data_IF_104848147526
#
_entry.id   IF_104848147526
#
_cell.length_a   1.000
_cell.length_b   1.000
_cell.length_c   1.000
_cell.angle_alpha   90.00
_cell.angle_beta   90.00
_cell.angle_gamma   90.00
#
_symmetry.space_group_name_H-M   'P 1'
#
loop_
_entity.id
_entity.type
_entity.pdbx_description
1 polymer ?
#
# COMPACT_ATOMS: atom_id res chain seq x y z
N UNK A 1 26.35 -18.97 2.87
CA UNK A 1 25.60 -17.65 3.55
C UNK A 1 25.78 -16.44 3.84
N UNK A 2 26.77 -16.37 4.79
CA UNK A 2 27.27 -15.14 5.58
C UNK A 2 27.93 -14.05 4.48
N UNK A 3 29.18 -14.86 3.86
CA UNK A 3 29.64 -14.17 2.79
C UNK A 3 29.14 -14.32 0.89
N UNK A 4 28.53 -14.34 1.08
CA UNK A 4 27.55 -14.13 -0.71
C UNK A 4 26.33 -12.98 -0.18
N UNK A 5 25.79 -13.14 0.89
CA UNK A 5 25.09 -12.30 1.66
C UNK A 5 25.96 -10.85 2.12
N UNK A 6 26.65 -10.75 2.41
CA UNK A 6 27.62 -9.72 2.77
C UNK A 6 28.65 -9.44 1.48
N UNK A 7 28.71 -10.23 0.09
CA UNK A 7 29.01 -9.68 -0.97
C UNK A 7 27.89 -8.86 -1.67
N UNK A 8 26.76 -9.48 -1.58
CA UNK A 8 26.02 -8.36 -2.52
C UNK A 8 25.37 -7.07 -1.26
N UNK A 9 25.44 -7.21 -0.16
CA UNK A 9 25.09 -6.02 0.42
C UNK A 9 26.47 -4.80 0.12
N UNK A 10 27.91 -5.61 0.10
CA UNK A 10 28.87 -4.84 -0.34
C UNK A 10 28.84 -4.52 -1.62
N UNK A 11 28.46 -5.36 -2.45
CA UNK A 11 28.03 -4.83 -4.05
C UNK A 11 27.62 -3.54 -4.18
N UNK A 12 26.46 -3.45 -3.28
CA UNK A 12 25.49 -1.93 -3.48
C UNK A 12 26.54 -1.14 -2.91
N UNK A 13 27.18 -1.48 -1.85
CA UNK A 13 28.02 -0.11 -1.14
C UNK A 13 29.10 -0.15 -2.47
N UNK A 14 29.60 -0.77 -3.26
CA UNK A 14 31.03 -0.94 -4.14
C UNK A 14 30.10 -0.39 -5.39
N UNK A 15 29.52 -0.38 -6.25
CA UNK A 15 29.25 0.07 -7.14
C UNK A 15 29.96 1.43 -7.53
N UNK A 16 31.15 1.21 -8.58
CA UNK A 16 31.77 2.43 -8.89
C UNK A 16 31.22 3.27 -9.48
N UNK A 17 31.00 4.15 -9.16
CA UNK A 17 30.72 5.84 -10.64
C UNK A 17 30.35 5.76 -11.73
N UNK A 18 29.28 5.30 -12.13
CA UNK A 18 28.18 5.04 -13.34
C UNK A 18 27.12 6.44 -12.96
N UNK A 19 27.36 7.16 -13.88
CA UNK A 19 26.87 8.53 -14.36
C UNK A 19 25.36 8.18 -14.06
N UNK A 20 24.93 8.95 -12.96
CA UNK A 20 23.60 9.73 -12.78
C UNK A 20 23.96 10.89 -14.02
N UNK A 21 22.62 10.54 -14.64
CA UNK A 21 22.22 11.46 -15.53
C UNK A 21 20.88 12.24 -14.77
N UNK A 22 21.39 13.12 -14.12
CA UNK A 22 20.81 13.68 -13.35
C UNK A 22 19.35 13.97 -14.86
N UNK A 23 18.32 13.79 -15.11
CA UNK A 23 17.37 13.84 -15.70
C UNK A 23 16.97 15.12 -16.56
N UNK A 24 17.78 16.09 -17.44
CA UNK A 24 16.56 17.34 -18.50
C UNK A 24 16.15 16.78 -19.02
N UNK A 25 15.34 15.21 -19.35
CA UNK A 25 14.71 15.37 -20.51
C UNK A 25 13.20 14.58 -20.13
N UNK A 26 12.88 15.19 -18.79
CA UNK A 26 11.45 14.69 -18.19
C UNK A 26 11.10 16.20 -17.61
N UNK A 27 10.85 16.61 -18.72
CA UNK A 27 10.21 18.15 -18.41
C UNK A 27 8.39 18.28 -18.79
N UNK A 28 8.22 17.25 -17.35
CA UNK A 28 6.77 17.52 -17.33
C UNK A 28 5.83 16.06 -16.76
N UNK A 29 6.48 14.93 -17.66
CA UNK A 29 6.08 13.31 -18.01
C UNK A 29 5.19 13.64 -19.39
N UNK A 30 4.48 12.32 -19.17
CA UNK A 30 3.59 12.20 -20.20
C UNK A 30 2.56 12.98 -20.27
N UNK A 31 2.39 14.55 -20.62
CA UNK A 31 1.02 15.39 -20.53
C UNK A 31 0.94 15.76 -21.69
N UNK A 32 -0.64 15.01 -22.32
CA UNK A 32 -1.03 15.65 -23.39
C UNK A 32 -1.94 16.79 -23.24
N UNK A 33 -1.37 17.94 -23.55
CA UNK A 33 -2.22 19.56 -23.46
C UNK A 33 -3.17 19.34 -24.36
N UNK A 34 -4.54 19.74 -24.37
CA UNK A 34 -5.23 20.11 -25.11
C UNK A 34 -5.87 21.52 -25.15
N UNK A 35 -4.90 22.30 -25.09
CA UNK A 35 -4.74 23.74 -24.52
C UNK A 35 -3.27 24.30 -24.71
N UNK A 36 -3.31 25.84 -25.31
CA UNK A 36 -1.65 26.21 -25.51
C UNK A 36 -1.48 26.55 -24.23
N UNK A 37 -1.80 26.95 -23.46
CA UNK A 37 -1.54 27.55 -21.97
C UNK A 37 -1.30 26.22 -21.28
N UNK A 38 -1.45 25.10 -21.41
CA UNK A 38 -1.53 23.95 -20.60
C UNK A 38 -2.54 23.70 -19.46
N UNK A 39 -3.40 24.77 -19.59
CA UNK A 39 -4.63 23.96 -18.00
C UNK A 39 -5.66 22.89 -18.31
N UNK A 40 -5.61 22.59 -19.20
CA UNK A 40 -6.18 21.38 -19.87
C UNK A 40 -5.68 20.46 -20.18
N UNK A 41 -5.63 19.39 -19.76
CA UNK A 41 -4.33 18.08 -19.91
C UNK A 41 -4.76 16.85 -19.67
N UNK A 42 -4.30 15.79 -20.75
CA UNK A 42 -4.30 14.14 -19.66
C UNK A 42 -2.72 13.63 -19.27
N UNK A 43 -2.89 13.73 -18.61
CA UNK A 43 -1.39 12.99 -17.71
C UNK A 43 -1.15 11.62 -17.74
N UNK A 44 -0.54 11.07 -18.05
CA UNK A 44 -0.18 9.47 -17.90
C UNK A 44 1.76 8.97 -17.35
N UNK A 45 0.83 8.56 -16.19
CA UNK A 45 1.92 7.67 -15.48
C UNK A 45 2.43 6.29 -15.54
N UNK A 46 3.15 6.11 -15.95
CA UNK A 46 3.36 4.48 -16.42
C UNK A 46 4.57 3.45 -15.22
N UNK A 47 4.12 2.78 -14.75
CA UNK A 47 5.90 2.32 -13.65
C UNK A 47 5.59 0.81 -13.55
N UNK A 48 7.20 0.05 -13.42
CA UNK A 48 7.19 -1.50 -13.57
C UNK A 48 7.91 -1.89 -12.19
N UNK A 49 7.71 -2.51 -11.74
CA UNK A 49 8.27 -2.97 -10.69
C UNK A 49 9.01 -4.31 -10.19
N UNK A 50 10.19 -4.55 -10.44
CA UNK A 50 10.29 -6.40 -11.30
C UNK A 50 11.14 -6.94 -9.38
N UNK A 51 11.01 -7.91 -8.79
CA UNK A 51 11.95 -8.62 -7.64
C UNK A 51 12.26 -9.62 -8.49
N UNK A 52 13.52 -9.75 -7.69
CA UNK A 52 14.36 -10.77 -7.43
C UNK A 52 14.06 -11.28 -6.34
N UNK A 53 14.03 -12.37 -5.67
CA UNK A 53 13.85 -12.77 -4.27
C UNK A 53 14.49 -14.38 -4.00
N UNK A 54 15.13 -13.77 -2.35
CA UNK A 54 15.63 -15.37 -1.83
C UNK A 54 15.05 -15.77 -1.03
N UNK A 55 14.97 -16.51 -0.69
CA UNK A 55 14.08 -17.32 0.59
C UNK A 55 14.80 -18.44 0.39
N UNK A 56 15.55 -18.90 1.32
CA UNK A 56 16.04 -20.04 2.36
C UNK A 56 15.49 -21.42 3.41
N UNK A 57 14.37 -20.80 3.01
CA UNK A 57 13.11 -21.73 3.68
C UNK A 57 11.87 -22.07 2.88
N UNK A 58 12.17 -23.00 1.91
CA UNK A 58 11.22 -22.91 1.24
C UNK A 58 11.02 -24.52 0.78
N UNK A 59 10.05 -25.39 0.52
CA UNK A 59 10.50 -26.70 -0.15
C UNK A 59 11.55 -27.15 -0.69
N UNK A 60 12.07 -28.38 -0.42
CA UNK A 60 13.11 -29.05 -1.15
C UNK A 60 12.99 -28.95 -2.89
N UNK A 61 12.19 -29.16 -3.36
CA UNK A 61 11.49 -28.86 -4.81
C UNK A 61 11.57 -27.85 -5.38
N UNK A 62 11.47 -26.48 -4.56
CA UNK A 62 11.12 -25.34 -5.08
C UNK A 62 12.27 -24.52 -5.16
N UNK A 63 12.45 -23.40 -6.03
CA UNK A 63 13.52 -22.75 -6.13
C UNK A 63 13.54 -21.66 -5.02
N UNK A 64 14.91 -21.33 -4.88
CA UNK A 64 15.19 -20.50 -3.55
C UNK A 64 15.28 -18.99 -3.83
N UNK A 65 15.60 -18.82 -5.22
CA UNK A 65 15.37 -17.78 -6.13
C UNK A 65 14.10 -17.42 -6.99
N UNK A 66 13.27 -16.57 -7.37
CA UNK A 66 11.89 -16.21 -7.86
C UNK A 66 12.14 -14.76 -8.16
N UNK A 67 11.96 -14.66 -9.90
CA UNK A 67 11.88 -13.59 -10.09
C UNK A 67 10.25 -13.09 -10.57
N UNK A 68 9.95 -11.89 -10.42
CA UNK A 68 8.51 -11.33 -10.61
C UNK A 68 8.60 -9.94 -11.37
N UNK A 69 7.08 -10.27 -11.92
CA UNK A 69 7.29 -8.25 -12.51
C UNK A 69 5.97 -8.00 -11.04
N UNK A 70 6.24 -7.52 -10.04
CA UNK A 70 5.59 -6.95 -8.79
C UNK A 70 4.56 -6.09 -9.41
N UNK A 71 4.88 -5.09 -10.53
CA UNK A 71 3.84 -3.79 -10.36
C UNK A 71 3.77 -4.28 -12.14
N UNK A 72 3.24 -3.92 -12.62
CA UNK A 72 3.48 -2.98 -14.40
C UNK A 72 1.84 -2.52 -14.36
N UNK A 73 2.21 -1.11 -14.24
CA UNK A 73 0.82 -0.45 -14.14
C UNK A 73 0.93 1.00 -15.03
N UNK A 74 -0.18 1.56 -15.37
CA UNK A 74 -0.79 2.73 -15.65
C UNK A 74 -1.51 3.31 -15.06
N UNK A 75 -1.71 4.72 -14.95
CA UNK A 75 -2.80 5.61 -14.16
C UNK A 75 -2.71 6.88 -15.33
N UNK A 76 -3.45 7.23 -15.32
CA UNK A 76 -4.16 8.26 -16.37
C UNK A 76 -4.84 9.12 -16.01
N UNK A 77 -5.00 10.59 -16.06
CA UNK A 77 -5.74 11.52 -15.43
C UNK A 77 -6.19 12.61 -16.01
N UNK A 78 -7.51 13.09 -16.59
CA UNK A 78 -7.92 14.16 -17.35
C UNK A 78 -8.17 15.56 -16.45
N UNK A 79 -7.76 16.82 -16.55
CA UNK A 79 -8.28 17.80 -15.93
C UNK A 79 -8.58 18.58 -17.21
N UNK A 80 -9.86 18.64 -17.83
CA UNK A 80 -10.24 19.82 -18.27
C UNK A 80 -10.61 21.47 -17.99
N UNK A 81 -10.84 21.25 -16.74
CA UNK A 81 -10.76 22.25 -15.98
C UNK A 81 -10.75 22.01 -14.26
N UNK A 82 -10.95 22.94 -13.36
CA UNK A 82 -11.26 22.68 -11.99
C UNK A 82 -11.87 21.99 -11.14
N UNK A 83 -13.23 22.38 -12.15
CA UNK A 83 -14.49 21.55 -11.52
C UNK A 83 -14.69 19.83 -11.43
N UNK A 84 -14.24 19.13 -12.08
CA UNK A 84 -14.44 17.73 -12.68
C UNK A 84 -12.78 16.90 -13.04
N UNK A 85 -12.74 15.70 -12.61
CA UNK A 85 -11.47 15.08 -12.80
C UNK A 85 -12.03 13.26 -13.07
N UNK A 86 -10.91 12.92 -14.05
CA UNK A 86 -11.36 11.39 -14.59
C UNK A 86 -9.72 10.70 -13.93
N UNK A 87 -10.30 9.40 -13.24
CA UNK A 87 -8.70 8.85 -13.15
C UNK A 87 -9.00 7.57 -13.58
N UNK A 88 -8.16 6.80 -14.34
CA UNK A 88 -7.96 5.57 -14.84
C UNK A 88 -6.97 4.99 -14.43
N UNK A 89 -6.43 3.89 -13.46
CA UNK A 89 -5.71 3.07 -13.32
C UNK A 89 -5.83 1.14 -13.52
N UNK A 90 -4.64 1.03 -14.27
CA UNK A 90 -4.52 -0.37 -14.06
C UNK A 90 -3.35 -1.10 -14.74
N UNK A 91 -3.86 -2.13 -14.89
CA UNK A 91 -2.22 -3.00 -14.59
C UNK A 91 -2.86 -4.44 -14.42
N UNK A 92 -1.34 -4.92 -14.04
CA UNK A 92 -1.43 -6.68 -13.45
C UNK A 92 -0.49 -6.44 -12.30
N UNK A 93 -0.60 -7.38 -11.81
CA UNK A 93 0.29 -7.75 -10.36
C UNK A 93 0.60 -8.90 -9.72
N UNK A 94 2.07 -9.14 -9.44
CA UNK A 94 2.73 -10.41 -9.20
C UNK A 94 3.07 -11.55 -10.15
N UNK A 95 3.20 -11.35 -11.43
CA UNK A 95 3.04 -12.30 -12.57
C UNK A 95 4.73 -12.83 -12.27
N UNK A 96 4.71 -14.13 -12.29
CA UNK A 96 5.82 -14.80 -12.12
C UNK A 96 5.97 -16.50 -12.88
N UNK A 97 6.89 -17.05 -12.17
CA UNK A 97 6.92 -18.44 -12.95
C UNK A 97 5.64 -19.44 -12.67
N UNK A 98 5.44 -19.42 -11.52
CA UNK A 98 4.03 -20.31 -10.91
C UNK A 98 2.61 -19.82 -11.78
N UNK A 99 2.44 -18.89 -12.12
CA UNK A 99 0.99 -18.12 -12.02
C UNK A 99 0.92 -17.95 -13.51
N UNK A 100 2.12 -17.64 -14.76
CA UNK A 100 2.17 -18.02 -16.57
C UNK A 100 1.06 -19.07 -17.00
N UNK A 101 1.05 -18.82 -18.16
CA UNK A 101 -0.22 -19.35 -18.89
C UNK A 101 0.94 -19.48 -20.15
N UNK A 102 0.92 -20.41 -20.94
CA UNK A 102 1.48 -21.08 -22.15
C UNK A 102 1.28 -20.00 -23.01
N UNK A 103 -0.03 -19.15 -23.26
CA UNK A 103 -0.46 -18.43 -24.12
C UNK A 103 -0.69 -17.04 -23.44
N UNK A 104 -0.78 -16.72 -22.30
CA UNK A 104 -0.66 -15.28 -21.25
C UNK A 104 -2.29 -15.06 -21.45
N UNK A 105 -3.11 -15.98 -21.00
CA UNK A 105 -4.39 -16.20 -20.78
C UNK A 105 -4.90 -16.03 -19.51
N UNK A 106 -4.49 -16.31 -18.75
CA UNK A 106 -4.63 -16.84 -17.33
C UNK A 106 -4.74 -15.96 -16.72
N UNK A 107 -6.10 -15.95 -15.76
CA UNK A 107 -5.77 -14.94 -14.33
C UNK A 107 -5.31 -14.21 -14.16
N UNK A 108 -4.07 -14.44 -13.57
CA UNK A 108 -2.59 -13.56 -13.44
C UNK A 108 -2.54 -12.54 -13.98
N UNK A 109 -2.27 -12.93 -15.59
CA UNK A 109 -1.85 -12.09 -16.47
C UNK A 109 -3.31 -11.30 -17.43
N UNK A 110 -4.44 -11.19 -16.67
CA UNK A 110 -5.34 -10.07 -17.04
C UNK A 110 -4.86 -8.45 -16.25
N UNK A 111 -5.17 -7.55 -17.40
CA UNK A 111 -5.08 -6.46 -17.09
C UNK A 111 -6.26 -5.53 -16.79
N UNK A 112 -6.57 -5.25 -15.11
CA UNK A 112 -7.89 -5.37 -14.58
C UNK A 112 -7.47 -3.95 -14.33
N UNK A 113 -8.97 -2.55 -14.16
CA UNK A 113 -8.86 -1.57 -13.78
C UNK A 113 -8.55 -1.83 -12.36
N UNK A 114 -7.05 -1.39 -11.73
CA UNK A 114 -7.05 -0.77 -10.26
C UNK A 114 -8.26 0.47 -9.61
N UNK A 115 -8.25 1.37 -10.42
CA UNK A 115 -9.07 2.85 -10.26
C UNK A 115 -9.86 3.06 -11.39
N UNK A 116 -10.83 3.70 -11.42
CA UNK A 116 -11.90 3.68 -11.89
C UNK A 116 -12.75 4.66 -11.36
N UNK A 117 -12.80 6.22 -11.48
CA UNK A 117 -13.57 7.47 -11.01
C UNK A 117 -13.94 8.77 -11.82
N UNK A 118 -14.74 8.94 -11.25
CA UNK A 118 -14.99 10.41 -11.41
C UNK A 118 -15.06 11.23 -10.58
N UNK A 119 -14.54 12.88 -10.17
CA UNK A 119 -14.66 13.87 -9.14
C UNK A 119 -15.35 14.60 -9.74
N UNK A 120 -15.87 15.56 -8.81
CA UNK A 120 -16.60 16.99 -8.34
C UNK A 120 -16.30 17.73 -7.84
N UNK A 121 -15.64 18.85 -8.27
CA UNK A 121 -15.71 19.92 -6.84
C UNK A 121 -16.79 20.55 -6.81
N UNK A 122 -17.37 20.57 -5.10
CA UNK A 122 -18.87 20.75 -4.77
C UNK A 122 -18.42 22.03 -3.92
N UNK A 123 -17.38 22.44 -3.66
CA UNK A 123 -17.24 24.00 -2.78
C UNK A 123 -15.34 24.38 -2.74
N UNK A 124 -15.15 25.44 -2.25
CA UNK A 124 -14.03 25.39 -1.54
C UNK A 124 -12.87 24.34 -0.88
N UNK A 125 -12.31 23.55 -1.69
CA UNK A 125 -11.58 22.50 -1.38
C UNK A 125 -12.12 20.66 -0.49
N UNK A 126 -13.68 21.12 -1.51
CA UNK A 126 -14.56 20.20 -1.05
C UNK A 126 -14.75 19.25 -2.13
N UNK A 127 -14.77 18.03 -2.57
CA UNK A 127 -14.78 17.15 -3.57
C UNK A 127 -15.43 16.18 -3.46
N UNK A 128 -16.27 15.70 -4.15
CA UNK A 128 -16.80 14.07 -4.14
C UNK A 128 -16.66 13.44 -5.21
N UNK A 129 -16.76 12.47 -5.42
CA UNK A 129 -16.11 11.85 -6.49
C UNK A 129 -17.13 10.14 -6.05
N UNK A 130 -17.31 9.31 -7.28
CA UNK A 130 -17.48 7.92 -7.20
C UNK A 130 -16.97 6.62 -8.03
N UNK A 131 -17.21 6.17 -8.44
CA UNK A 131 -16.27 4.59 -9.07
C UNK A 131 -15.45 3.80 -8.78
N UNK A 132 -15.00 3.32 -8.88
CA UNK A 132 -13.77 2.16 -7.87
C UNK A 132 -12.68 3.19 -7.75
N UNK A 133 -12.47 3.24 -6.57
CA UNK A 133 -11.45 4.06 -5.66
C UNK A 133 -10.88 3.84 -4.52
N UNK A 134 -9.14 4.39 -4.37
CA UNK A 134 -8.44 4.32 -3.40
C UNK A 134 -8.65 4.54 -2.78
N UNK A 135 -9.71 5.72 -2.07
CA UNK A 135 -9.99 7.02 -1.17
C UNK A 135 -10.12 5.90 0.71
N UNK A 136 -9.15 5.81 1.04
CA UNK A 136 -9.40 4.78 1.55
C UNK A 136 -9.42 5.17 3.34
N UNK A 137 -9.38 4.57 4.36
CA UNK A 137 -9.94 5.13 6.08
C UNK A 137 -9.30 5.13 7.05
N UNK A 138 -8.62 3.75 6.51
CA UNK A 138 -7.99 3.01 7.91
C UNK A 138 -6.56 3.93 8.26
N UNK A 139 -5.44 4.17 7.78
CA UNK A 139 -4.53 5.27 7.77
C UNK A 139 -4.14 5.57 6.97
N UNK A 140 -2.62 6.40 6.68
CA UNK A 140 -1.57 6.64 6.06
C UNK A 140 -1.06 5.78 4.92
N UNK A 141 -0.55 4.13 5.20
CA UNK A 141 -0.51 3.04 4.71
C UNK A 141 -1.55 2.58 3.95
N UNK A 142 -2.82 3.00 4.46
CA UNK A 142 -3.85 2.19 3.48
C UNK A 142 -3.68 2.92 2.81
N UNK A 143 -3.40 4.38 2.04
CA UNK A 143 -3.27 5.22 1.50
C UNK A 143 -1.84 5.48 0.39
N UNK A 144 -0.84 4.55 0.30
CA UNK A 144 0.29 4.31 0.27
C UNK A 144 0.72 4.94 -1.57
N UNK A 145 1.57 5.61 -1.50
CA UNK A 145 1.73 5.32 -3.64
C UNK A 145 2.97 4.42 -3.15
N UNK A 146 2.73 3.42 -4.30
CA UNK A 146 3.38 2.61 -4.93
C UNK A 146 4.87 3.23 -5.63
N UNK A 147 4.96 4.66 -5.45
CA UNK A 147 5.84 5.47 -6.56
C UNK A 147 6.91 5.74 -5.90
N UNK A 148 6.95 5.82 -4.60
CA UNK A 148 7.55 6.19 -3.60
C UNK A 148 7.90 5.92 -2.43
N UNK A 149 7.56 4.80 -2.06
CA UNK A 149 8.02 4.22 -1.01
C UNK A 149 9.14 4.15 -0.36
N UNK A 150 9.15 4.31 0.98
CA UNK A 150 10.74 4.44 1.77
C UNK A 150 10.70 2.60 1.58
N UNK A 151 10.12 1.98 2.23
CA UNK A 151 10.08 0.59 2.56
C UNK A 151 10.05 -0.23 1.09
N UNK A 152 11.07 -1.40 1.09
CA UNK A 152 10.30 -1.98 -0.31
C UNK A 152 9.14 -2.29 -1.12
N UNK A 153 8.27 -2.62 0.11
CA UNK A 153 6.98 -2.72 -0.41
C UNK A 153 6.37 -2.05 1.06
N UNK A 154 4.72 -1.82 1.11
CA UNK A 154 3.58 -1.61 1.87
C UNK A 154 4.13 -2.63 2.79
N UNK A 155 3.86 -2.44 4.14
CA UNK A 155 3.87 -3.07 5.23
C UNK A 155 2.21 -4.10 5.19
N UNK A 156 2.00 -4.97 4.83
CA UNK A 156 0.92 -5.94 4.03
C UNK A 156 -0.35 -6.05 4.83
N UNK A 157 -0.11 -6.27 6.40
CA UNK A 157 -1.08 -6.05 7.40
C UNK A 157 -2.11 -4.52 7.40
N UNK A 158 -1.11 -3.92 7.17
CA UNK A 158 -2.07 -2.35 7.00
C UNK A 158 -3.10 -2.12 6.14
N UNK A 159 -2.98 -2.75 5.03
CA UNK A 159 -4.38 -2.91 4.18
C UNK A 159 -5.29 -4.06 4.42
N UNK A 160 -5.84 -3.79 5.64
CA UNK A 160 -6.76 -5.06 6.43
C UNK A 160 -7.69 -5.40 5.68
N UNK A 161 -8.41 -4.20 4.59
CA UNK A 161 -9.34 -4.77 4.13
C UNK A 161 -9.42 -5.72 2.65
N UNK A 162 -7.69 -5.77 2.11
CA UNK A 162 -7.64 -6.30 0.93
C UNK A 162 -7.95 -7.15 0.74
N UNK A 163 -8.85 -7.35 -0.36
CA UNK A 163 -9.41 -9.03 -0.94
C UNK A 163 -10.62 -9.80 0.00
N UNK A 164 -10.97 -8.71 1.30
CA UNK A 164 -11.88 -9.23 2.30
C UNK A 164 -13.29 -8.53 1.86
N UNK A 165 -13.20 -7.21 2.04
CA UNK A 165 -14.30 -5.92 1.38
C UNK A 165 -13.63 -5.56 0.24
N UNK A 166 -12.51 -5.29 -0.37
CA UNK A 166 -12.21 -4.38 -1.37
C UNK A 166 -11.91 -5.55 -2.88
N UNK A 167 -11.54 -4.71 -4.09
CA UNK A 167 -10.90 -5.54 -5.04
C UNK A 167 -9.26 -4.49 -5.07
N UNK A 168 -8.41 -5.14 -4.25
CA UNK A 168 -7.15 -4.98 -4.46
C UNK A 168 -6.72 -3.56 -3.99
N UNK A 169 -7.71 -3.38 -3.00
CA UNK A 169 -7.35 -2.08 -1.88
C UNK A 169 -8.60 -0.89 -1.99
N UNK A 170 -9.31 -1.57 -3.39
CA UNK A 170 -10.34 0.21 -4.01
C UNK A 170 -11.51 -0.60 -3.46
N UNK A 171 -12.59 0.09 -3.68
CA UNK A 171 -14.10 -0.11 -3.30
C UNK A 171 -14.61 0.66 -4.57
N UNK A 172 -15.93 -0.14 -4.71
CA UNK A 172 -17.08 0.39 -5.66
C UNK A 172 -17.77 1.05 -4.45
N UNK A 173 -17.69 2.83 -4.91
CA UNK A 173 -18.31 3.38 -3.89
C UNK A 173 -18.36 5.32 -4.48
N UNK A 174 -19.17 5.62 -2.96
CA UNK A 174 -18.80 6.86 -3.37
C UNK A 174 -17.83 7.42 -2.44
N UNK A 175 -17.25 9.01 -2.25
CA UNK A 175 -15.95 9.33 -1.18
C UNK A 175 -16.27 11.13 -1.52
N UNK A 176 -16.10 11.52 -0.59
CA UNK A 176 -16.12 13.08 -0.14
C UNK A 176 -14.34 13.24 0.77
N UNK A 177 -13.92 14.29 -0.09
CA UNK A 177 -12.29 14.44 0.65
C UNK A 177 -12.73 16.51 0.81
N UNK A 178 -11.79 16.55 1.46
CA UNK A 178 -11.54 18.00 1.60
C UNK A 178 -9.89 18.31 2.55
N UNK A 179 -10.52 19.92 3.06
CA UNK A 179 -9.56 20.49 3.98
C UNK A 179 -9.96 21.46 4.87
N UNK A 180 -10.06 21.53 5.80
CA UNK A 180 -10.26 22.57 6.76
C UNK A 180 -8.67 23.22 7.15
N UNK A 181 -8.49 24.41 7.03
CA UNK A 181 -7.32 24.51 7.54
C UNK A 181 -6.23 23.68 7.14
N UNK A 182 -5.83 23.09 8.41
CA UNK A 182 -4.55 21.97 8.52
C UNK A 182 -4.87 20.61 8.21
N UNK A 183 -6.09 20.52 8.48
CA UNK A 183 -7.06 19.39 8.58
C UNK A 183 -7.40 18.74 7.12
N UNK A 184 -7.01 17.75 7.30
CA UNK A 184 -7.19 16.95 5.81
C UNK A 184 -8.55 16.04 6.19
N UNK A 185 -9.34 15.54 5.34
CA UNK A 185 -10.06 14.67 5.81
C UNK A 185 -10.25 14.09 4.46
N UNK A 186 -10.62 12.22 4.37
CA UNK A 186 -11.61 11.59 3.18
C UNK A 186 -12.66 10.58 3.80
N UNK A 187 -13.46 10.71 3.62
CA UNK A 187 -14.85 9.52 3.87
C UNK A 187 -15.36 8.82 2.46
N UNK A 188 -15.43 7.30 3.13
CA UNK A 188 -16.41 6.70 1.72
C UNK A 188 -17.62 5.52 2.34
N UNK A 189 -18.38 5.74 1.17
CA UNK A 189 -19.16 4.97 1.54
C UNK A 189 -19.10 3.66 0.41
N UNK A 190 -18.90 2.27 0.46
CA UNK A 190 -19.16 1.71 -0.45
C UNK A 190 -20.15 0.47 -0.54
N UNK A 191 -19.71 -0.49 -1.68
CA UNK A 191 -20.17 -1.90 -1.70
C UNK A 191 -19.29 -2.75 -0.99
N UNK A 192 -19.27 -3.85 -0.14
CA UNK A 192 -18.47 -4.63 -0.28
C UNK A 192 -18.67 -6.11 -1.05
N UNK A 193 -17.47 -5.98 -1.47
CA UNK A 193 -17.63 -7.33 -2.79
C UNK A 193 -18.60 -8.78 -2.24
N UNK A 194 -18.47 -9.87 -2.89
CA UNK A 194 -18.95 -10.73 -2.87
C UNK A 194 -18.56 -12.04 -2.33
N UNK A 195 -17.42 -11.96 -3.70
CA UNK A 195 -16.38 -13.50 -3.55
C UNK A 195 -14.75 -12.48 -3.18
N UNK A 196 -14.90 -13.21 -1.71
CA UNK A 196 -13.64 -12.90 -0.92
C UNK A 196 -12.57 -13.79 -0.90
N UNK A 197 -11.13 -13.50 -0.66
CA UNK A 197 -10.47 -14.60 0.29
C UNK A 197 -11.09 -15.50 1.27
N UNK A 198 -11.71 -15.27 1.59
CA UNK A 198 -12.08 -16.15 2.82
C UNK A 198 -13.47 -17.34 2.21
N UNK A 199 -13.35 -17.24 0.57
CA UNK A 199 -14.28 -18.09 0.33
C UNK A 199 -14.72 -19.25 0.21
N UNK A 200 -13.29 -19.90 0.55
CA UNK A 200 -13.16 -21.39 0.47
C UNK A 200 -13.54 -21.97 1.85
N UNK A 201 -13.74 -21.08 2.63
CA UNK A 201 -14.21 -21.18 4.36
C UNK A 201 -15.59 -21.54 4.74
N UNK A 202 -16.25 -22.32 5.18
CA UNK A 202 -17.27 -22.14 5.29
C UNK A 202 -17.92 -22.29 6.87
N UNK A 203 -18.56 -21.40 7.54
CA UNK A 203 -19.40 -21.53 8.74
C UNK A 203 -19.15 -22.64 9.32
N UNK A 204 -18.69 -22.90 10.87
CA UNK A 204 -19.18 -24.49 11.13
C UNK A 204 -19.75 -23.90 12.63
N UNK A 205 -20.30 -25.03 12.75
CA UNK A 205 -20.98 -24.66 14.60
C UNK A 205 -20.00 -24.34 15.45
N UNK A 206 -19.93 -23.36 16.08
CA UNK A 206 -19.07 -22.85 17.15
C UNK A 206 -17.67 -22.39 16.49
N UNK A 207 -17.84 -22.64 15.24
CA UNK A 207 -16.14 -22.37 14.49
C UNK A 207 -15.40 -20.90 14.64
N UNK A 208 -15.16 -20.52 13.83
CA UNK A 208 -14.43 -19.00 13.64
C UNK A 208 -15.28 -18.33 13.09
N UNK A 209 -15.49 -16.78 12.69
CA UNK A 209 -15.70 -16.08 12.33
C UNK A 209 -15.16 -16.13 10.91
N UNK A 210 -16.28 -16.22 9.61
CA UNK A 210 -15.46 -16.36 8.34
C UNK A 210 -15.98 -14.94 7.53
N UNK A 211 -15.44 -14.05 6.65
CA UNK A 211 -15.37 -13.05 6.02
C UNK A 211 -16.27 -13.12 4.66
N UNK A 212 -18.03 -13.34 4.83
CA UNK A 212 -18.40 -13.85 3.75
C UNK A 212 -19.69 -13.34 3.83
N UNK A 213 -19.92 -12.04 4.74
CA UNK A 213 -21.18 -11.31 5.36
C UNK A 213 -22.19 -10.91 4.09
N UNK A 214 -21.52 -10.56 2.86
CA UNK A 214 -22.18 -9.54 1.51
C UNK A 214 -23.01 -11.34 1.42
N UNK A 215 -22.15 -12.19 0.78
CA UNK A 215 -22.77 -13.44 0.67
C UNK A 215 -23.77 -14.04 1.26
N UNK A 216 -23.48 -14.23 2.80
CA UNK A 216 -24.19 -15.48 3.26
C UNK A 216 -25.63 -14.94 3.79
N UNK A 217 -25.62 -13.47 4.07
CA UNK A 217 -26.66 -12.52 4.93
C UNK A 217 -27.17 -11.62 3.44
N UNK A 218 -26.61 -11.42 2.31
CA UNK A 218 -26.93 -10.67 1.64
C UNK A 218 -26.74 -9.25 1.76
N UNK A 219 -26.69 -8.27 0.32
CA UNK A 219 -25.99 -7.08 0.73
C UNK A 219 -27.15 -5.64 1.08
N UNK A 220 -28.35 -6.23 1.31
CA UNK A 220 -28.86 -5.46 2.27
C UNK A 220 -28.75 -5.47 4.21
N UNK A 221 -28.11 -6.51 4.46
CA UNK A 221 -27.52 -6.35 5.82
C UNK A 221 -26.07 -6.46 5.95
N UNK A 222 -25.04 -6.86 5.04
CA UNK A 222 -24.08 -6.95 4.86
C UNK A 222 -23.04 -6.37 3.13
N UNK A 223 -24.16 -5.51 3.02
CA UNK A 223 -23.55 -5.20 1.60
C UNK A 223 -22.60 -3.47 1.73
N UNK A 224 -22.72 -3.16 2.62
CA UNK A 224 -21.89 -1.20 3.07
C UNK A 224 -21.02 -1.53 3.57
N UNK A 225 -19.67 -0.74 3.10
CA UNK A 225 -18.95 -0.52 4.01
C UNK A 225 -18.60 1.19 4.14
N UNK A 226 -18.11 1.46 5.48
CA UNK A 226 -17.71 2.89 5.77
C UNK A 226 -16.57 2.94 6.30
N UNK A 227 -15.85 3.97 5.49
CA UNK A 227 -14.52 4.05 6.21
C UNK A 227 -14.37 6.13 6.22
N UNK A 228 -12.93 6.42 6.82
CA UNK A 228 -12.72 7.62 7.12
C UNK A 228 -11.46 7.74 7.73
N UNK A 229 -10.75 8.60 6.85
CA UNK A 229 -9.30 8.77 6.98
C UNK A 229 -8.92 10.34 7.82
N UNK A 230 -8.52 10.92 8.47
CA UNK A 230 -8.49 12.75 9.00
C UNK A 230 -7.14 12.24 9.43
N UNK A 231 -6.19 13.66 8.86
CA UNK A 231 -4.60 13.90 9.43
C UNK A 231 -4.89 15.60 9.80
N UNK A 232 -4.10 15.81 10.53
CA UNK A 232 -3.99 17.24 10.50
C UNK A 232 -2.52 17.77 10.49
N UNK A 233 -2.00 18.55 9.85
CA UNK A 233 -0.96 19.04 9.18
C UNK A 233 0.12 19.76 9.89
N UNK A 234 0.98 19.82 10.77
CA UNK A 234 1.39 20.31 11.22
C UNK A 234 2.49 21.56 10.63
N UNK A 235 2.86 20.75 9.58
CA UNK A 235 4.24 21.85 9.01
C UNK A 235 3.80 21.67 7.28
N UNK A 236 4.27 21.53 6.55
CA UNK A 236 4.27 21.52 4.98
C UNK A 236 2.62 20.57 4.87
N UNK A 237 2.06 21.28 3.99
CA UNK A 237 1.03 20.39 3.72
C UNK A 237 1.28 19.61 2.37
N UNK A 238 0.36 17.88 2.56
CA UNK A 238 0.91 17.38 1.67
C UNK A 238 -0.50 17.72 0.41
N UNK A 239 -0.31 16.92 -0.75
CA UNK A 239 -1.54 16.38 -1.76
C UNK A 239 -2.94 16.11 -1.09
N UNK A 240 -4.05 16.52 -1.53
CA UNK A 240 -5.44 16.11 -1.41
C UNK A 240 -5.58 15.89 -2.74
N UNK A 241 -4.55 15.89 -4.28
CA UNK A 241 -5.65 16.23 -5.51
C UNK A 241 -5.89 14.51 -5.69
N UNK A 242 -4.86 13.12 -5.48
CA UNK A 242 -5.16 12.13 -5.73
C UNK A 242 -4.72 11.12 -4.33
N UNK A 243 -5.61 10.06 -4.06
CA UNK A 243 -5.55 9.24 -2.77
C UNK A 243 -3.95 8.93 -2.11
N UNK A 244 -3.29 9.17 -3.07
CA UNK A 244 -2.16 8.59 -2.85
C UNK A 244 -1.07 9.71 -1.88
N UNK A 245 -0.74 8.92 -0.52
CA UNK A 245 0.10 9.22 0.54
C UNK A 245 1.73 9.14 0.00
N UNK A 246 2.40 9.50 -0.38
CA UNK A 246 3.92 9.85 -0.25
C UNK A 246 4.58 9.15 0.67
N UNK A 247 5.27 8.05 0.75
CA UNK A 247 6.66 6.92 1.15
C UNK A 247 7.47 7.85 1.78
N UNK A 248 8.03 8.70 1.36
CA UNK A 248 9.09 9.63 1.87
C UNK A 248 9.37 10.59 0.46
N UNK A 249 9.65 12.04 0.86
CA UNK A 249 10.26 13.39 0.40
C UNK A 249 11.40 13.39 -0.14
N UNK A 250 12.45 12.60 0.32
CA UNK A 250 13.94 12.91 -0.11
C UNK A 250 14.53 13.91 0.13
N UNK A 251 13.45 14.61 1.38
CA UNK A 251 14.23 15.79 2.19
C UNK A 251 13.40 17.69 1.48
N UNK A 252 12.82 17.42 0.42
CA UNK A 252 12.15 18.12 -0.46
C UNK A 252 10.89 18.84 -0.12
N UNK A 253 10.68 18.46 1.58
CA UNK A 253 9.60 19.11 1.86
C UNK A 253 9.56 18.98 3.74
N UNK A 254 8.97 19.95 5.02
CA UNK A 254 9.34 19.34 5.97
C UNK A 254 7.50 18.78 6.67
N UNK A 255 7.60 17.74 6.46
CA UNK A 255 6.03 17.35 6.89
C UNK A 255 5.75 16.66 8.43
N UNK A 256 5.28 17.11 8.60
CA UNK A 256 4.86 16.33 10.16
C UNK A 256 3.33 16.08 10.15
N UNK A 257 2.47 15.16 10.26
CA UNK A 257 0.91 14.74 10.21
C UNK A 257 0.99 13.45 11.30
N UNK A 258 -0.22 14.13 11.66
CA UNK A 258 -0.91 13.14 12.84
C UNK A 258 -2.30 12.57 12.14
N UNK A 259 -2.21 11.19 11.94
CA UNK A 259 -3.51 10.69 11.63
C UNK A 259 -4.43 9.97 11.93
N UNK A 260 -5.60 9.98 12.03
CA UNK A 260 -6.55 9.08 12.96
C UNK A 260 -7.53 8.34 11.39
N UNK A 261 -8.35 6.77 11.38
CA UNK A 261 -8.78 6.61 11.04
C UNK A 261 -9.40 5.44 11.42
N UNK A 262 -10.76 5.14 10.61
CA UNK A 262 -11.72 3.78 10.62
C UNK A 262 -11.87 2.97 9.37
N UNK A 263 -12.69 1.54 9.68
CA UNK A 263 -13.48 0.86 8.93
C UNK A 263 -14.43 0.40 9.62
N UNK A 264 -15.66 0.37 9.35
CA UNK A 264 -16.69 -0.31 9.49
C UNK A 264 -17.48 -1.17 8.38
N UNK A 265 -17.68 -1.93 8.78
CA UNK A 265 -18.11 -3.10 7.30
C UNK A 265 -19.58 -4.00 8.32
N UNK A 266 -21.09 -3.35 8.26
CA UNK A 266 -22.00 -4.33 9.35
C UNK A 266 -21.50 -5.71 8.59
N UNK A 267 -22.08 -6.56 9.52
CA UNK A 267 -22.14 -7.86 9.60
C UNK A 267 -20.91 -8.08 8.48
N UNK A 268 -20.02 -7.45 8.20
CA UNK A 268 -19.24 -8.28 7.50
C UNK A 268 -18.58 -9.53 7.51
N UNK A 269 -18.81 -10.35 8.45
CA UNK A 269 -18.36 -11.94 8.88
C UNK A 269 -19.56 -12.37 9.46
N UNK A 270 -19.52 -13.88 9.43
CA UNK A 270 -20.13 -14.93 9.45
C UNK A 270 -19.66 -15.69 11.02
N UNK A 271 -20.46 -15.89 11.73
CA UNK A 271 -20.22 -17.09 12.55
C UNK A 271 -21.39 -18.38 12.85
N UNK A 272 -21.40 -19.19 13.15
CA UNK A 272 -22.53 -20.47 12.96
C UNK A 272 -22.58 -20.33 14.65
N UNK A 273 -23.67 -20.51 15.30
CA UNK A 273 -23.70 -21.08 16.22
C UNK A 273 -24.08 -22.51 16.81
N UNK A 274 -24.04 -23.01 17.04
CA UNK A 274 -24.28 -24.90 18.16
C UNK A 274 -25.10 -25.05 17.18
N UNK A 275 -25.59 -24.57 17.12
CA UNK A 275 -27.54 -25.02 16.64
C UNK A 275 -27.72 -24.94 15.24
N UNK A 276 -26.78 -24.30 14.18
CA UNK A 276 -26.63 -24.31 12.65
C UNK A 276 -26.84 -23.21 12.28
N UNK A 277 -27.57 -22.09 13.37
CA UNK A 277 -27.31 -20.60 12.75
C UNK A 277 -26.54 -19.86 12.56
N UNK A 278 -27.08 -18.59 11.47
CA UNK A 278 -25.50 -17.71 11.15
C UNK A 278 -25.96 -16.38 11.60
N UNK A 279 -24.76 -15.96 12.00
CA UNK A 279 -25.01 -14.79 13.01
C UNK A 279 -24.10 -13.93 12.07
N UNK A 280 -24.50 -12.70 12.27
CA UNK A 280 -23.15 -11.84 11.66
C UNK A 280 -23.06 -10.94 12.45
N UNK A 281 -21.52 -10.77 12.08
CA UNK A 281 -20.42 -9.55 13.27
C UNK A 281 -20.27 -8.73 12.21
N UNK A 282 -19.81 -7.52 13.07
CA UNK A 282 -19.51 -6.60 12.32
C UNK A 282 -17.63 -6.32 12.48
N UNK A 283 -16.92 -6.11 11.47
CA UNK A 283 -15.77 -5.74 11.40
C UNK A 283 -15.46 -4.22 11.47
N UNK A 284 -14.62 -3.98 12.86
CA UNK A 284 -14.41 -2.50 13.11
C UNK A 284 -12.95 -2.00 13.19
N UNK A 285 -12.59 -1.55 12.25
CA UNK A 285 -11.18 -1.51 12.49
C UNK A 285 -10.92 0.34 12.54
N UNK A 286 -9.94 0.36 13.45
CA UNK A 286 -9.39 1.67 14.02
C UNK A 286 -7.58 1.87 13.57
N UNK A 287 -7.34 3.34 13.40
CA UNK A 287 -6.00 3.35 13.78
C UNK A 287 -5.17 5.16 13.78
N UNK A 288 -4.16 4.72 14.55
CA UNK A 288 -3.77 6.52 14.62
C UNK A 288 -2.45 6.24 14.25
N UNK A 289 -1.74 6.96 13.45
CA UNK A 289 -0.48 7.28 12.90
C UNK A 289 -0.05 8.58 12.59
N UNK A 290 1.81 8.43 12.91
CA UNK A 290 2.11 9.70 12.66
C UNK A 290 3.14 9.67 11.45
N UNK A 291 3.56 10.74 10.81
CA UNK A 291 4.61 10.99 9.62
C UNK A 291 5.45 12.22 9.88
N UNK A 292 6.50 11.94 9.79
CA UNK A 292 7.23 13.08 9.41
C UNK A 292 8.64 12.84 8.76
N UNK A 293 8.67 13.60 7.45
CA UNK A 293 9.63 13.43 6.10
C UNK A 293 10.45 14.92 6.62
N UNK A 294 11.88 15.36 6.29
CA UNK A 294 12.35 16.79 6.94
C UNK A 294 13.34 16.68 6.13
N UNK A 295 13.96 17.54 5.51
CA UNK A 295 15.41 17.76 5.37
C UNK A 295 16.54 18.68 6.93
N UNK A 296 17.22 17.63 7.02
CA UNK A 296 18.20 17.61 8.38
C UNK A 296 19.79 18.86 8.34
N UNK A 297 20.10 19.08 7.05
CA UNK A 297 20.52 20.15 6.51
C UNK A 297 20.71 20.67 4.99
N UNK A 298 21.56 21.59 4.84
CA UNK A 298 21.65 21.86 3.48
C UNK A 298 22.38 21.37 2.30
N UNK A 299 23.01 19.91 3.48
CA UNK A 299 23.46 19.03 2.15
C UNK A 299 22.64 17.91 1.26
N UNK A 300 21.40 18.16 1.52
CA UNK A 300 20.85 16.73 0.79
C UNK A 300 20.13 16.22 1.72
N UNK A 301 20.69 15.96 2.91
CA UNK A 301 20.66 14.93 3.97
C UNK A 301 18.93 14.96 4.21
N UNK A 302 18.27 13.89 4.50
CA UNK A 302 16.88 13.86 5.18
C UNK A 302 16.77 12.69 5.86
N UNK A 303 15.63 13.05 7.09
CA UNK A 303 15.18 11.69 7.67
C UNK A 303 13.85 11.60 7.24
N UNK A 304 13.12 10.56 7.03
CA UNK A 304 11.87 9.50 6.84
C UNK A 304 11.03 8.91 8.29
N UNK A 305 10.39 9.38 9.09
CA UNK A 305 9.97 8.48 10.09
C UNK A 305 8.17 7.79 10.30
N UNK A 306 7.50 6.97 10.47
CA UNK A 306 6.21 6.61 10.62
C UNK A 306 6.33 5.56 11.39
N UNK A 307 5.17 6.14 11.85
CA UNK A 307 4.30 4.87 13.02
C UNK A 307 3.23 4.33 13.22
N UNK A 308 2.54 3.43 13.16
CA UNK A 308 0.92 3.26 12.98
C UNK A 308 0.58 2.44 14.45
N UNK A 309 -0.08 2.60 15.06
CA UNK A 309 -0.80 1.69 15.90
C UNK A 309 -2.53 1.29 15.12
N UNK A 310 -2.98 -0.22 14.37
CA UNK A 310 -4.22 -0.29 14.20
C UNK A 310 -4.80 -1.41 14.96
N UNK A 311 -6.08 -1.14 15.62
CA UNK A 311 -6.64 -2.32 16.14
C UNK A 311 -7.60 -2.87 15.05
N UNK A 312 -7.53 -4.15 15.37
CA UNK A 312 -8.39 -5.48 13.79
C UNK A 312 -9.23 -5.60 14.76
N UNK A 313 -10.54 -5.00 14.73
CA UNK A 313 -11.87 -6.21 15.39
C UNK A 313 -12.17 -7.18 13.67
N UNK A 314 -11.99 -8.37 13.78
CA UNK A 314 -12.67 -9.02 11.95
C UNK A 314 -14.04 -10.19 13.12
N UNK A 315 -14.52 -9.87 14.39
CA UNK A 315 -15.17 -10.96 14.79
C UNK A 315 -14.84 -12.28 15.38
N UNK A 316 -14.97 -12.86 15.88
CA UNK A 316 -14.87 -13.93 16.46
C UNK A 316 -13.62 -15.04 16.22
N UNK A 317 -12.22 -15.00 16.40
CA UNK A 317 -11.34 -15.97 16.37
C UNK A 317 -11.02 -16.08 14.84
N UNK A 318 -11.45 -14.51 14.24
CA UNK A 318 -10.91 -14.82 12.64
C UNK A 318 -9.55 -14.56 12.77
N UNK A 319 -8.63 -15.44 11.57
CA UNK A 319 -7.87 -15.70 11.22
C UNK A 319 -7.72 -16.07 9.76
N UNK A 320 -7.11 -15.16 8.86
CA UNK A 320 -6.85 -15.34 7.26
C UNK A 320 -5.01 -14.69 6.94
N UNK A 321 -4.30 -15.62 7.01
CA UNK A 321 -3.06 -15.22 6.74
C UNK A 321 -2.59 -13.97 7.38
N UNK A 322 -2.65 -12.88 6.32
CA UNK A 322 -2.02 -11.63 7.05
C UNK A 322 -2.87 -10.98 7.92
N UNK A 323 -4.54 -11.34 7.89
CA UNK A 323 -5.39 -11.00 8.59
C UNK A 323 -5.71 -11.59 10.16
N UNK A 324 -6.16 -10.77 11.22
CA UNK A 324 -6.65 -11.54 12.19
C UNK A 324 -7.06 -10.48 13.06
N UNK A 325 -8.32 -10.76 14.12
CA UNK A 325 -9.01 -9.68 15.23
C UNK A 325 -7.39 -9.63 16.19
N UNK A 326 -7.20 -8.74 16.73
CA UNK A 326 -6.44 -8.17 17.41
C UNK A 326 -5.82 -7.02 17.28
N UNK A 327 -4.40 -6.47 17.75
CA UNK A 327 -3.78 -5.24 17.38
C UNK A 327 -2.52 -5.15 16.66
N UNK A 328 -2.01 -4.10 15.98
CA UNK A 328 -0.64 -4.42 15.53
C UNK A 328 -0.18 -2.64 15.85
N UNK A 329 1.09 -2.36 15.91
CA UNK A 329 2.19 -1.68 16.26
C UNK A 329 3.19 -2.24 14.66
N UNK A 330 3.21 -0.98 13.82
CA UNK A 330 4.30 -1.06 13.30
C UNK A 330 5.05 0.23 12.42
N UNK A 331 6.52 0.48 12.16
CA UNK A 331 6.89 1.87 12.09
C UNK A 331 8.09 1.22 11.45
N UNK A 332 8.70 2.36 10.71
CA UNK A 332 9.84 2.77 9.76
C UNK A 332 10.74 4.07 10.11
N UNK A 333 11.89 4.17 9.93
CA UNK A 333 12.92 4.79 9.67
C UNK A 333 13.81 5.32 8.75
N UNK A 334 13.89 5.70 8.03
CA UNK A 334 15.16 5.51 7.05
C UNK A 334 16.05 7.14 7.25
N UNK A 335 17.03 6.95 6.70
CA UNK A 335 17.96 8.20 6.75
C UNK A 335 18.63 8.42 5.36
N UNK A 336 18.53 9.46 4.78
CA UNK A 336 18.67 9.73 3.21
C UNK A 336 20.33 10.41 3.74
N UNK A 337 21.45 9.90 2.84
CA UNK A 337 22.83 10.09 3.10
C UNK A 337 22.69 11.18 2.45
N UNK A 338 23.68 12.57 3.03
CA UNK A 338 24.09 13.84 1.94
C UNK A 338 24.33 13.18 0.87
N UNK A 339 23.80 14.33 -0.02
CA UNK A 339 24.58 14.24 -1.97
C UNK A 339 23.47 15.06 -2.20
N UNK A 340 23.87 15.40 -3.63
CA UNK A 340 23.05 16.64 -4.65
C UNK A 340 22.06 15.85 -4.88
N UNK A 341 20.91 16.89 -5.20
CA UNK A 341 19.78 16.02 -5.92
C UNK A 341 19.52 15.25 -7.68
N UNK A 342 20.94 15.95 -8.20
CA UNK A 342 21.09 15.17 -9.37
C UNK A 342 21.87 14.34 -9.24
N UNK A 343 22.18 13.81 -8.27
CA UNK A 343 23.32 12.52 -8.14
C UNK A 343 22.35 11.62 -7.68
N UNK A 344 23.34 10.09 -7.94
CA UNK A 344 22.65 8.45 -6.80
C UNK A 344 22.67 9.24 -5.56
N UNK A 345 21.52 9.05 -4.72
CA UNK A 345 21.43 8.79 -2.91
C UNK A 345 21.32 7.96 -3.00
N UNK A 346 21.20 7.66 -1.39
CA UNK A 346 21.02 6.23 -0.74
C UNK A 346 20.36 6.45 0.47
N UNK A 347 19.40 5.63 0.76
CA UNK A 347 18.69 5.69 2.04
C UNK A 347 18.58 4.39 3.09
N UNK A 348 19.25 4.19 3.29
CA UNK A 348 19.25 3.27 4.82
C UNK A 348 17.87 3.49 5.09
N UNK A 349 17.39 2.52 5.81
CA UNK A 349 16.25 2.13 6.90
C UNK A 349 15.99 0.91 7.63
N UNK A 350 15.48 1.34 7.97
CA UNK A 350 14.63 -0.03 9.48
C UNK A 350 13.33 0.00 9.08
N UNK A 351 12.78 -0.96 9.59
CA UNK A 351 10.77 -1.12 10.12
C UNK A 351 10.98 -2.22 10.84
N UNK A 352 9.91 -2.42 11.82
CA UNK A 352 9.43 -3.39 12.71
C UNK A 352 7.68 -3.59 13.26
N UNK A 353 7.39 -4.62 13.11
CA UNK A 353 5.81 -4.47 13.42
C UNK A 353 5.66 -5.63 14.34
N UNK A 354 5.21 -5.50 15.23
CA UNK A 354 4.17 -6.70 16.27
C UNK A 354 3.09 -6.30 15.69
N UNK A 355 2.05 -7.53 15.93
CA UNK A 355 0.74 -8.29 16.11
C UNK A 355 0.71 -9.04 17.00
N UNK A 356 -0.82 -9.03 17.96
CA UNK A 356 -1.50 -9.59 19.23
C UNK A 356 -2.34 -10.11 17.71
N UNK A 357 -2.71 -11.77 17.62
CA UNK A 357 -3.99 -12.09 16.72
C UNK A 357 -4.53 -13.10 18.27
N UNK A 358 -5.35 -12.90 17.97
CA UNK A 358 -6.67 -13.65 19.27
C UNK A 358 -6.64 -14.77 19.09
N UNK A 359 -6.44 -15.79 18.00
CA UNK A 359 -6.54 -16.78 17.78
C UNK A 359 -5.23 -17.96 17.60
N UNK A 360 -4.17 -17.05 18.50
CA UNK A 360 -3.36 -17.63 19.07
C UNK A 360 -2.69 -16.80 20.05
N UNK A 361 -2.28 -17.80 20.86
CA UNK A 361 -1.77 -17.33 22.53
C UNK A 361 -0.12 -16.12 22.10
N UNK A 362 0.57 -16.23 21.23
CA UNK A 362 1.31 -15.77 21.12
C UNK A 362 1.90 -14.41 19.83
N UNK A 363 2.72 -13.66 19.90
CA UNK A 363 2.53 -12.78 18.13
C UNK A 363 3.22 -12.97 17.17
N UNK A 364 2.45 -12.07 16.59
CA UNK A 364 3.40 -11.98 14.81
C UNK A 364 4.44 -10.88 15.04
N UNK A 365 5.58 -11.02 14.89
CA UNK A 365 6.53 -10.00 14.70
C UNK A 365 7.16 -10.08 12.68
N UNK A 366 7.49 -9.34 12.57
CA UNK A 366 8.62 -8.72 11.10
C UNK A 366 9.32 -7.46 11.64
N UNK A 367 10.64 -8.06 11.19
CA UNK A 367 12.07 -6.72 11.36
C UNK A 367 12.26 -7.26 9.51
N UNK A 368 12.23 -5.58 9.62
CA UNK A 368 13.50 -5.23 7.93
C UNK A 368 14.36 -4.54 8.27
N UNK A 369 15.35 -4.64 7.08
CA UNK A 369 16.54 -3.56 7.19
C UNK A 369 16.86 -3.73 5.45
N UNK A 370 16.76 -2.44 4.88
CA UNK A 370 17.06 -2.08 3.79
C UNK A 370 17.96 -1.17 3.32
N UNK A 371 18.10 -0.57 2.16
CA UNK A 371 18.12 -0.13 1.58
C UNK A 371 17.84 0.81 0.30
N UNK A 372 17.46 1.62 -0.18
CA UNK A 372 17.44 2.73 -1.66
C UNK A 372 18.34 2.90 -2.18
N UNK A 373 18.68 2.95 -3.21
CA UNK A 373 19.45 3.40 -3.93
C UNK A 373 19.06 4.52 -5.10
N UNK A 374 18.61 5.56 -5.25
CA UNK A 374 17.56 6.66 -6.01
C UNK A 374 18.95 6.83 -7.13
N UNK A 375 18.86 6.55 -8.28
CA UNK A 375 19.60 6.74 -9.18
C UNK A 375 19.04 8.16 -10.12
N UNK A 376 18.13 8.32 -10.20
CA UNK A 376 17.22 9.86 -10.13
C UNK A 376 15.81 9.76 -9.42
N UNK A 377 15.99 10.43 -8.62
CA UNK A 377 14.86 10.51 -7.44
C UNK A 377 13.78 9.25 -7.34
N UNK A 378 12.71 9.40 -7.10
CA UNK A 378 11.89 7.95 -7.09
C UNK A 378 11.97 7.35 -9.03
N UNK A 379 12.33 7.89 -9.84
CA UNK A 379 11.85 7.78 -11.50
C UNK A 379 12.44 6.67 -11.61
N UNK A 380 13.74 6.25 -10.90
CA UNK A 380 14.68 5.29 -11.28
C UNK A 380 15.26 5.17 -9.48
N UNK A 381 15.21 3.72 -9.36
CA UNK A 381 15.31 2.79 -7.54
C UNK A 381 15.49 1.82 -8.02
N UNK A 382 16.56 1.57 -7.22
CA UNK A 382 17.06 0.07 -6.26
C UNK A 382 17.05 -0.43 -5.15
N UNK A 383 15.98 -1.15 -4.54
CA UNK A 383 15.70 -1.69 -3.10
C UNK A 383 16.34 -3.21 -2.77
N UNK A 384 17.40 -2.80 -1.93
CA UNK A 384 17.64 -4.04 -1.54
C UNK A 384 16.89 -4.29 -0.16
N UNK A 385 16.37 -5.19 0.21
CA UNK A 385 15.90 -5.54 1.39
C UNK A 385 15.58 -6.79 1.81
N UNK A 386 16.12 -6.88 3.02
CA UNK A 386 16.41 -8.57 4.24
C UNK A 386 14.99 -8.12 4.94
N UNK A 387 14.01 -8.76 4.94
CA UNK A 387 13.31 -9.57 6.06
C UNK A 387 13.27 -10.58 6.81
N UNK A 388 12.61 -10.87 8.04
CA UNK A 388 12.77 -11.68 8.76
C UNK A 388 11.00 -11.33 9.48
N UNK A 389 10.64 -13.09 9.56
CA UNK A 389 9.19 -12.61 9.99
C UNK A 389 8.65 -13.87 10.87
N UNK A 390 8.23 -13.70 12.27
CA UNK A 390 7.56 -15.02 12.86
C UNK A 390 6.27 -14.92 13.20
N UNK A 391 5.50 -15.60 13.08
CA UNK A 391 4.33 -16.08 13.86
C UNK A 391 4.13 -16.65 14.92
N UNK A 392 3.84 -16.72 15.59
CA UNK A 392 3.90 -17.34 17.62
C UNK A 392 5.23 -18.15 17.89
N UNK A 393 5.56 -19.32 18.57
CA UNK A 393 5.79 -20.69 18.54
C UNK A 393 6.45 -20.72 16.70
N UNK A 394 6.08 -20.33 15.65
CA UNK A 394 6.42 -21.24 14.17
C UNK A 394 8.13 -20.79 14.42
N UNK A 395 8.78 -21.09 12.89
CA UNK A 395 9.68 -20.72 12.61
C UNK A 395 9.95 -19.27 12.18
N UNK A 396 11.21 -18.80 11.78
CA UNK A 396 11.25 -17.69 11.38
C UNK A 396 11.21 -17.61 10.06
N UNK A 397 10.99 -16.83 8.73
CA UNK A 397 11.05 -16.99 7.41
C UNK A 397 11.80 -15.98 7.20
N UNK A 398 13.06 -16.30 6.56
CA UNK A 398 14.05 -14.74 6.21
C UNK A 398 13.42 -15.07 4.65
N UNK A 399 13.72 -13.10 3.77
CA UNK A 399 13.80 -13.00 2.51
C UNK A 399 14.79 -11.94 2.39
N UNK A 400 15.37 -12.16 1.09
CA UNK A 400 16.05 -10.98 0.80
C UNK A 400 15.15 -10.79 -0.73
N UNK A 401 15.12 -9.31 -0.81
CA UNK A 401 14.45 -9.28 -1.83
C UNK A 401 14.90 -7.97 -2.88
N UNK A 402 15.55 -8.16 -3.45
CA UNK A 402 16.12 -7.42 -4.66
C UNK A 402 14.80 -6.31 -5.44
N UNK A 403 14.37 -4.93 -5.39
CA UNK A 403 13.56 -4.25 -6.36
C UNK A 403 13.94 -4.13 -7.54
N UNK A 404 14.04 -3.72 -8.73
CA UNK A 404 14.15 -2.78 -9.78
C UNK A 404 12.90 -1.88 -9.83
N UNK A 405 13.31 -0.21 -10.07
CA UNK A 405 11.63 0.44 -9.86
C UNK A 405 11.52 1.64 -10.81
N UNK A 406 11.27 1.30 -11.95
CA UNK A 406 11.11 2.37 -12.97
C UNK A 406 9.65 2.92 -12.87
N UNK A 407 9.52 4.56 -13.28
CA UNK A 407 8.22 5.43 -13.28
C UNK A 407 8.82 6.08 -14.10
N UNK A 408 8.09 6.70 -14.75
CA UNK A 408 7.90 7.76 -16.12
C UNK A 408 7.18 8.63 -15.80
#
# INVERSE_FOLDING_TARGET
MKRILLGMALLLLCIPSSFSQGNTEYTGGYKVNFNEDGSKYLRIIAWGQFWAQYNDNVPDDASKLNLSVRRARVLTYTQLNKKFLILTHFGLNSLNGSNLSPTGKGESAQLFFHDFWGEWQIGKNIAAGSGLHYWNGISRLNNSSTLNFMTLDNNRESWAALGLSDQFARHLGVYLKGKVGKLQYRVSYNEAITTTLDSGNDPTPNGRAVYRGRELLGAGNAGKVVQGYFDYHFLDEESNFLPYKVGTYLGSKKVFNIGAGFLNHKNGVVVMDGTGNLEGEDVNIFAVDAFYDAPLADDGSAITAYGVFQSNDYGRNFVLGPYGTGNMIYGHVGYLIPGAADKSRVQPYLSYQTRTIDAIDDNATRFGIGANLFMTGHHSKLTLEYTNSKVGNGDSSGVLTLQAHIYL
#
